data_IF_841411483589
#
_entry.id   IF_841411483589
#
_cell.length_a   1.000
_cell.length_b   1.000
_cell.length_c   1.000
_cell.angle_alpha   90.00
_cell.angle_beta   90.00
_cell.angle_gamma   90.00
#
_symmetry.space_group_name_H-M   'P 1'
#
loop_
_entity.id
_entity.type
_entity.pdbx_description
1 polymer ?
#
# COMPACT_ATOMS: atom_id res chain seq x y z
N UNK A 1 -40.98 -7.14 44.12
CA UNK A 1 -40.29 -8.23 42.81
C UNK A 1 -40.28 -7.32 41.97
N UNK A 2 -38.29 -6.87 41.60
CA UNK A 2 -37.39 -6.39 40.54
C UNK A 2 -37.39 -7.35 39.53
N UNK A 3 -37.53 -7.71 38.52
CA UNK A 3 -37.05 -8.12 37.50
C UNK A 3 -36.17 -7.51 36.76
N UNK A 4 -35.07 -8.23 36.91
CA UNK A 4 -33.71 -7.80 36.53
C UNK A 4 -33.95 -8.31 35.31
N UNK A 5 -34.14 -6.80 34.13
CA UNK A 5 -33.97 -7.71 32.75
C UNK A 5 -32.39 -7.73 32.20
N UNK A 6 -32.29 -9.21 32.12
CA UNK A 6 -31.16 -9.36 31.17
C UNK A 6 -31.39 -9.09 29.95
N UNK A 7 -30.13 -8.37 29.57
CA UNK A 7 -29.27 -8.15 28.16
C UNK A 7 -29.10 -8.81 27.69
N UNK A 8 -30.02 -9.43 26.36
CA UNK A 8 -29.31 -11.00 25.86
C UNK A 8 -28.23 -10.11 24.95
N UNK A 9 -26.80 -10.34 25.06
CA UNK A 9 -26.10 -10.09 24.14
C UNK A 9 -25.89 -11.01 22.60
N UNK A 10 -26.72 -10.09 22.22
CA UNK A 10 -26.49 -11.11 20.56
C UNK A 10 -25.22 -11.36 20.61
N UNK A 11 -24.38 -12.65 20.53
CA UNK A 11 -23.15 -12.64 19.67
C UNK A 11 -23.27 -12.65 18.83
N UNK A 12 -22.78 -12.17 17.90
CA UNK A 12 -22.60 -12.82 16.38
C UNK A 12 -21.49 -13.13 16.14
N UNK A 13 -21.58 -14.01 15.08
CA UNK A 13 -20.37 -14.88 14.43
C UNK A 13 -19.65 -14.07 13.50
N UNK A 14 -18.35 -13.72 13.48
CA UNK A 14 -18.04 -13.11 12.20
C UNK A 14 -17.05 -14.04 11.59
N UNK A 15 -17.11 -14.18 10.07
CA UNK A 15 -16.01 -14.50 9.58
C UNK A 15 -15.24 -14.18 8.83
N UNK A 16 -13.88 -14.41 8.88
CA UNK A 16 -12.97 -13.11 8.45
C UNK A 16 -11.75 -14.31 7.64
N UNK A 17 -10.90 -13.52 6.52
CA UNK A 17 -9.61 -14.49 6.26
C UNK A 17 -8.55 -14.18 6.75
N UNK A 18 -8.01 -15.23 7.65
CA UNK A 18 -6.25 -14.81 7.79
C UNK A 18 -5.67 -14.14 6.76
N UNK A 19 -4.28 -13.21 7.52
CA UNK A 19 -3.29 -12.79 6.66
C UNK A 19 -2.82 -14.24 5.52
N UNK A 20 -3.09 -15.36 5.42
CA UNK A 20 -2.54 -16.00 4.16
C UNK A 20 -4.07 -16.46 3.88
N UNK A 21 -5.07 -15.80 3.62
CA UNK A 21 -6.30 -16.17 2.43
C UNK A 21 -7.46 -17.77 3.41
N UNK A 22 -6.70 -17.79 4.81
CA UNK A 22 -7.30 -19.15 4.76
C UNK A 22 -8.63 -18.37 5.79
N UNK A 23 -9.37 -18.98 5.93
CA UNK A 23 -11.06 -19.16 6.51
C UNK A 23 -10.72 -19.14 8.08
N UNK A 24 -11.46 -17.94 9.14
CA UNK A 24 -10.76 -17.68 10.36
C UNK A 24 -12.67 -17.45 10.56
N UNK A 25 -13.14 -18.02 11.87
CA UNK A 25 -14.45 -17.43 12.28
C UNK A 25 -13.54 -16.81 13.70
N UNK A 26 -14.67 -15.64 13.93
CA UNK A 26 -14.46 -14.73 15.05
C UNK A 26 -15.64 -14.74 15.86
N UNK A 27 -15.57 -15.51 17.16
CA UNK A 27 -16.60 -15.60 18.13
C UNK A 27 -16.46 -15.86 19.49
N UNK A 28 -17.53 -14.63 20.49
CA UNK A 28 -17.45 -14.45 21.97
C UNK A 28 -15.49 -14.09 22.23
N UNK A 29 -14.76 -13.17 21.03
CA UNK A 29 -13.77 -12.79 21.21
C UNK A 29 -12.66 -13.58 21.29
N UNK A 30 -12.77 -14.82 20.51
CA UNK A 30 -12.00 -16.22 20.24
C UNK A 30 -11.96 -15.79 19.07
N UNK A 31 -10.90 -16.70 18.12
CA UNK A 31 -10.62 -16.95 16.46
C UNK A 31 -10.20 -18.37 16.36
N UNK A 32 -11.13 -19.13 15.53
CA UNK A 32 -10.29 -20.19 15.01
C UNK A 32 -10.37 -20.37 13.87
N UNK A 33 -9.51 -21.39 13.35
CA UNK A 33 -8.83 -21.73 11.97
C UNK A 33 -9.93 -22.86 11.69
N UNK A 34 -10.36 -22.88 10.48
CA UNK A 34 -11.19 -23.57 9.60
C UNK A 34 -10.39 -25.11 9.62
N UNK A 35 -10.64 -26.02 9.85
CA UNK A 35 -9.99 -27.36 9.88
C UNK A 35 -10.93 -28.55 9.04
N UNK A 36 -12.35 -28.35 8.76
CA UNK A 36 -12.67 -29.10 7.95
C UNK A 36 -14.55 -28.50 7.57
N UNK A 37 -14.94 -28.80 6.89
CA UNK A 37 -15.77 -29.16 6.39
C UNK A 37 -16.89 -30.53 6.22
N UNK A 38 -17.93 -30.75 7.19
CA UNK A 38 -18.68 -31.52 7.14
C UNK A 38 -19.74 -31.74 5.83
N UNK A 39 -20.24 -33.12 5.88
CA UNK A 39 -21.24 -33.57 4.73
C UNK A 39 -22.76 -32.91 5.18
N UNK A 40 -22.91 -32.66 5.80
CA UNK A 40 -24.26 -31.94 6.25
C UNK A 40 -23.91 -30.07 6.63
N UNK A 41 -22.91 -29.95 5.67
CA UNK A 41 -22.37 -28.38 5.83
C UNK A 41 -22.06 -27.41 6.81
N UNK A 42 -21.87 -28.32 7.87
CA UNK A 42 -21.61 -27.77 9.43
C UNK A 42 -19.81 -27.52 8.97
N UNK A 43 -19.38 -26.92 9.48
CA UNK A 43 -17.96 -26.13 9.86
C UNK A 43 -17.50 -26.79 11.01
N UNK A 44 -16.27 -27.16 11.09
CA UNK A 44 -15.13 -27.39 12.11
C UNK A 44 -14.19 -26.42 12.14
N UNK A 45 -14.12 -26.03 13.20
CA UNK A 45 -13.33 -24.73 13.65
C UNK A 45 -12.46 -25.28 14.88
N UNK A 46 -11.07 -24.95 14.48
CA UNK A 46 -10.33 -25.34 16.04
C UNK A 46 -9.57 -23.72 16.66
N UNK A 47 -9.87 -23.47 17.77
CA UNK A 47 -9.23 -22.24 18.48
C UNK A 47 -7.68 -22.49 17.61
N UNK A 48 -7.22 -20.70 17.30
CA UNK A 48 -5.96 -20.74 16.85
C UNK A 48 -4.88 -20.87 18.06
N UNK A 49 -5.11 -20.56 19.51
CA UNK A 49 -3.98 -21.31 20.47
C UNK A 49 -4.02 -22.85 20.61
N UNK A 50 -5.56 -23.66 19.76
CA UNK A 50 -5.32 -24.82 19.75
C UNK A 50 -6.17 -25.85 21.16
N UNK A 51 -6.64 -25.01 21.85
CA UNK A 51 -7.49 -25.53 23.12
C UNK A 51 -8.58 -25.12 23.24
N UNK A 52 -9.67 -25.24 22.32
CA UNK A 52 -11.27 -25.19 21.74
C UNK A 52 -11.45 -25.36 20.93
N UNK A 53 -12.54 -26.21 20.82
CA UNK A 53 -13.62 -26.11 19.26
C UNK A 53 -14.86 -25.95 18.84
N UNK A 54 -14.43 -25.14 18.06
CA UNK A 54 -15.94 -25.06 17.80
C UNK A 54 -16.91 -25.24 15.98
N UNK A 55 -17.89 -25.57 16.31
CA UNK A 55 -19.22 -25.68 15.19
C UNK A 55 -19.93 -24.71 14.75
N UNK A 56 -19.66 -24.37 13.51
CA UNK A 56 -20.71 -23.28 12.69
C UNK A 56 -21.58 -24.20 11.77
N UNK A 57 -23.18 -23.28 11.82
CA UNK A 57 -24.09 -23.99 11.02
C UNK A 57 -24.74 -22.75 9.50
N UNK A 58 -25.25 -22.88 8.93
CA UNK A 58 -25.39 -22.35 7.54
C UNK A 58 -26.45 -20.96 8.50
N UNK A 59 -27.07 -21.21 9.23
CA UNK A 59 -28.03 -20.25 10.12
C UNK A 59 -26.88 -19.04 10.50
N UNK A 60 -25.46 -19.47 10.75
CA UNK A 60 -24.53 -18.71 11.89
C UNK A 60 -24.73 -19.02 13.15
N UNK A 61 -25.30 -20.05 13.37
CA UNK A 61 -25.00 -20.52 14.58
C UNK A 61 -23.81 -21.27 14.98
N UNK A 62 -23.57 -20.71 16.39
CA UNK A 62 -22.15 -21.45 16.81
C UNK A 62 -22.26 -22.15 18.04
N UNK A 63 -21.60 -23.22 17.85
CA UNK A 63 -21.58 -24.47 19.21
C UNK A 63 -19.90 -24.33 19.54
N UNK A 64 -19.44 -23.94 20.62
CA UNK A 64 -18.08 -24.32 21.19
C UNK A 64 -18.50 -25.65 21.85
N UNK A 65 -17.44 -26.22 21.74
CA UNK A 65 -17.55 -27.71 22.53
C UNK A 65 -16.69 -27.59 23.66
N UNK A 66 -15.12 -26.76 23.80
CA UNK A 66 -14.57 -26.83 24.74
C UNK A 66 -14.52 -25.30 25.58
N UNK A 67 -14.09 -25.46 26.85
CA UNK A 67 -13.72 -24.07 27.81
C UNK A 67 -12.55 -23.73 27.07
N UNK A 68 -12.55 -21.97 27.07
CA UNK A 68 -10.66 -21.99 26.42
C UNK A 68 -9.80 -21.09 27.92
N UNK A 69 -8.81 -21.80 28.13
CA UNK A 69 -7.91 -21.72 28.71
C UNK A 69 -7.13 -20.72 28.84
N UNK A 70 -7.89 -19.61 27.92
CA UNK A 70 -6.75 -18.35 27.87
C UNK A 70 -8.36 -17.40 27.73
N UNK A 71 -8.09 -15.99 27.99
CA UNK A 71 -8.86 -14.84 28.03
C UNK A 71 -8.96 -14.55 26.35
N UNK A 72 -10.68 -14.01 25.92
CA UNK A 72 -10.59 -13.27 25.13
C UNK A 72 -9.40 -12.51 24.76
N UNK A 73 -9.24 -12.37 23.30
CA UNK A 73 -8.44 -11.15 22.95
C UNK A 73 -8.47 -10.25 22.25
N UNK A 74 -9.01 -9.24 22.30
CA UNK A 74 -9.74 -8.46 21.73
C UNK A 74 -8.50 -7.39 20.52
N UNK A 75 -7.18 -7.56 21.20
CA UNK A 75 -6.48 -6.33 20.54
C UNK A 75 -5.98 -7.46 19.27
N UNK A 76 -6.19 -8.87 19.32
CA UNK A 76 -5.84 -9.71 17.96
C UNK A 76 -6.68 -9.31 16.83
N UNK A 77 -8.14 -8.92 17.17
CA UNK A 77 -9.21 -8.50 15.99
C UNK A 77 -8.96 -7.73 15.74
N UNK A 78 -8.58 -6.62 16.47
CA UNK A 78 -7.74 -5.14 16.21
C UNK A 78 -6.79 -4.92 14.91
N UNK A 79 -6.44 -5.59 15.80
CA UNK A 79 -4.86 -5.84 14.59
C UNK A 79 -5.35 -6.54 13.14
N UNK A 80 -6.12 -7.88 13.22
CA UNK A 80 -6.32 -7.89 12.26
C UNK A 80 -7.52 -6.99 10.77
N UNK A 81 -8.27 -6.22 11.75
CA UNK A 81 -9.02 -5.38 11.22
C UNK A 81 -7.73 -4.17 10.39
N UNK A 82 -7.16 -3.65 10.98
CA UNK A 82 -5.98 -2.58 10.94
C UNK A 82 -5.49 -3.26 9.35
N UNK A 83 -4.72 -4.66 9.59
CA UNK A 83 -4.11 -5.60 8.69
C UNK A 83 -5.43 -5.61 7.44
N UNK A 84 -6.57 -5.87 7.17
CA UNK A 84 -7.23 -5.85 6.34
C UNK A 84 -7.32 -5.05 5.85
N UNK A 85 -7.74 -3.58 6.13
CA UNK A 85 -7.98 -1.86 5.81
C UNK A 85 -6.60 -1.57 5.15
N UNK A 86 -5.58 -1.92 5.66
CA UNK A 86 -3.99 -2.10 5.03
C UNK A 86 -4.36 -2.14 3.48
N UNK A 87 -4.42 -3.78 3.86
CA UNK A 87 -4.21 -4.40 2.35
C UNK A 87 -4.92 -4.03 1.36
N UNK A 88 -6.47 -3.59 1.87
CA UNK A 88 -7.06 -3.11 1.43
C UNK A 88 -7.23 -1.37 0.22
N UNK A 89 -6.58 -0.68 1.16
CA UNK A 89 -6.14 0.32 0.37
C UNK A 89 -4.94 0.43 -0.23
N UNK A 90 -3.62 -0.57 0.00
CA UNK A 90 -2.69 -0.13 -1.05
C UNK A 90 -2.89 -0.64 -2.10
N UNK A 91 -4.25 -1.88 -2.79
CA UNK A 91 -4.66 -2.29 -3.60
C UNK A 91 -5.53 -1.28 -4.62
N UNK A 92 -5.78 -0.08 -4.09
CA UNK A 92 -6.93 0.72 -4.76
C UNK A 92 -6.03 1.88 -5.08
N UNK A 93 -4.59 2.79 -3.76
CA UNK A 93 -4.63 3.81 -3.83
C UNK A 93 -2.85 3.54 -4.21
N UNK A 94 -2.33 4.87 -4.96
CA UNK A 94 -0.51 4.56 -5.25
C UNK A 94 0.13 5.31 -4.37
N UNK A 95 -0.37 5.86 -3.53
CA UNK A 95 0.88 6.90 -2.25
C UNK A 95 1.78 5.68 -1.73
N UNK A 96 2.89 6.21 -1.56
CA UNK A 96 4.53 5.52 -0.32
C UNK A 96 3.49 4.77 1.08
N UNK A 97 3.97 3.69 0.81
CA UNK A 97 3.96 2.56 1.79
C UNK A 97 3.96 3.18 2.80
N UNK A 98 5.26 3.74 3.01
CA UNK A 98 5.58 3.96 4.20
C UNK A 98 4.69 5.19 5.03
N UNK A 99 4.17 6.25 4.65
CA UNK A 99 3.33 6.86 4.70
C UNK A 99 1.46 6.27 5.19
N UNK A 100 1.64 5.34 4.44
CA UNK A 100 0.41 4.52 4.36
C UNK A 100 0.20 3.96 5.92
N UNK A 101 1.68 3.00 6.17
CA UNK A 101 1.62 2.45 7.61
C UNK A 101 2.09 3.25 8.61
N UNK A 102 2.73 4.65 8.44
CA UNK A 102 2.92 5.67 9.89
C UNK A 102 1.28 6.15 10.30
N UNK A 103 0.81 6.12 8.99
CA UNK A 103 -0.54 6.85 9.01
C UNK A 103 -1.76 6.17 10.10
N UNK A 104 -1.62 4.90 9.66
CA UNK A 104 -2.32 3.72 10.37
C UNK A 104 -1.51 3.22 11.96
N UNK A 105 -0.30 3.38 12.26
CA UNK A 105 0.20 3.42 13.80
C UNK A 105 0.39 4.69 14.61
N UNK A 106 0.21 5.52 13.66
CA UNK A 106 -0.27 7.08 14.56
C UNK A 106 -1.92 6.96 14.74
N UNK A 107 -2.99 6.05 14.11
CA UNK A 107 -4.44 6.30 14.41
C UNK A 107 -4.74 5.13 15.23
N UNK A 108 -4.01 3.86 15.39
CA UNK A 108 -4.03 3.08 16.23
C UNK A 108 -3.43 3.58 17.60
N UNK A 109 -2.29 4.29 17.49
CA UNK A 109 -1.87 4.95 19.05
C UNK A 109 -2.88 6.13 19.59
N UNK A 110 -3.75 6.27 18.72
CA UNK A 110 -4.76 7.75 19.21
C UNK A 110 -6.23 6.92 19.45
N UNK A 111 -6.36 6.17 19.03
CA UNK A 111 -7.67 5.44 19.38
C UNK A 111 -7.88 3.93 20.38
N UNK A 112 -6.75 3.49 20.50
CA UNK A 112 -6.14 2.75 21.83
C UNK A 112 -6.26 3.01 22.97
N UNK A 113 -7.24 3.12 23.66
CA UNK A 113 -7.29 3.31 25.10
C UNK A 113 -6.32 2.61 26.00
N UNK A 114 -5.91 1.38 25.26
CA UNK A 114 -4.64 0.63 26.16
C UNK A 114 -3.34 0.28 24.99
N UNK A 115 -2.25 0.58 25.79
CA UNK A 115 -1.33 0.33 25.67
C UNK A 115 -0.89 -0.72 24.51
N UNK A 116 -1.72 -2.25 25.02
CA UNK A 116 -1.67 -3.04 24.18
C UNK A 116 -1.58 -3.56 22.65
N UNK A 117 -2.71 -2.67 21.98
CA UNK A 117 -2.40 -2.57 20.51
C UNK A 117 -1.29 -2.45 20.04
N UNK A 118 -0.36 -1.72 20.28
CA UNK A 118 1.01 -1.01 19.68
C UNK A 118 1.57 -1.78 20.13
N UNK A 119 1.61 -2.68 21.00
CA UNK A 119 2.76 -3.60 21.53
C UNK A 119 2.72 -4.62 20.38
N UNK A 120 1.42 -5.40 20.47
CA UNK A 120 1.01 -6.51 19.58
C UNK A 120 1.23 -6.61 18.21
N UNK A 121 1.18 -4.96 17.52
CA UNK A 121 1.21 -4.30 16.16
C UNK A 121 2.41 -5.13 15.66
N UNK A 122 2.49 -5.62 14.18
CA UNK A 122 3.88 -5.98 13.59
C UNK A 122 4.95 -4.88 13.50
N UNK A 123 6.41 -5.39 13.32
CA UNK A 123 7.32 -4.18 13.46
C UNK A 123 6.84 -3.60 11.78
N UNK A 124 7.03 -1.91 11.80
CA UNK A 124 6.82 -1.41 10.85
C UNK A 124 7.47 -2.13 9.41
N UNK A 125 8.43 -2.76 9.48
CA UNK A 125 9.14 -3.69 8.67
C UNK A 125 8.61 -4.72 7.65
N UNK A 126 8.03 -5.41 8.75
CA UNK A 126 6.96 -6.75 8.47
C UNK A 126 5.44 -6.02 7.98
N UNK A 127 4.89 -5.09 8.24
CA UNK A 127 3.56 -4.43 7.49
C UNK A 127 3.98 -4.11 6.07
N UNK A 128 5.44 -3.18 5.97
CA UNK A 128 5.65 -2.68 4.59
C UNK A 128 5.69 -3.63 3.93
N UNK A 129 6.59 -5.22 4.22
CA UNK A 129 7.01 -6.30 3.24
C UNK A 129 5.74 -6.53 3.10
N UNK A 130 4.61 -6.74 3.91
CA UNK A 130 3.39 -7.17 3.49
C UNK A 130 2.98 -6.63 2.74
N UNK A 131 2.72 -5.61 2.23
CA UNK A 131 2.12 -4.31 1.52
C UNK A 131 2.34 -4.53 0.64
N UNK A 132 4.08 -4.19 0.33
CA UNK A 132 4.56 -4.25 -0.62
C UNK A 132 3.90 -5.80 -1.60
N UNK A 133 3.94 -6.73 -0.88
CA UNK A 133 3.69 -7.76 -1.52
C UNK A 133 1.88 -7.98 -2.16
N UNK A 134 1.44 -7.41 -1.47
CA UNK A 134 0.13 -7.61 -1.88
C UNK A 134 -0.51 -6.10 -3.01
N UNK A 135 0.53 -5.07 -3.07
CA UNK A 135 0.23 -4.34 -4.05
C UNK A 135 1.30 -4.49 -5.21
N UNK A 136 1.94 -5.49 -5.59
CA UNK A 136 2.73 -6.46 -6.34
C UNK A 136 1.73 -7.17 -7.11
N UNK A 137 0.60 -7.59 -6.43
CA UNK A 137 -0.48 -8.49 -7.18
C UNK A 137 -1.35 -7.97 -8.45
N UNK A 138 -1.46 -6.34 -8.21
CA UNK A 138 -2.26 -5.76 -9.39
C UNK A 138 -1.20 -4.76 -10.27
N UNK A 139 0.41 -4.85 -9.31
CA UNK A 139 0.40 -3.80 -10.68
C UNK A 139 1.31 -4.66 -11.27
N UNK A 140 1.96 -3.78 -12.76
CA UNK A 140 2.40 -4.86 -13.88
C UNK A 140 4.09 -5.41 -13.04
N UNK A 141 4.70 -6.12 -13.55
CA UNK A 141 5.76 -6.63 -12.82
C UNK A 141 7.21 -5.34 -13.38
N UNK A 142 8.11 -5.43 -12.73
CA UNK A 142 9.22 -4.21 -12.81
C UNK A 142 10.11 -4.79 -14.04
N UNK A 143 9.94 -3.26 -14.85
CA UNK A 143 10.34 -3.87 -16.31
C UNK A 143 12.48 -4.11 -16.07
N UNK A 144 12.89 -4.88 -16.67
CA UNK A 144 13.96 -5.73 -16.84
C UNK A 144 14.90 -5.01 -17.82
N UNK A 145 14.19 -4.44 -18.72
CA UNK A 145 14.94 -3.56 -19.90
C UNK A 145 13.78 -2.51 -20.52
N UNK A 146 14.22 -1.21 -21.05
CA UNK A 146 13.43 -0.74 -21.95
C UNK A 146 12.18 -1.37 -22.92
N UNK A 147 12.82 -1.94 -23.73
CA UNK A 147 11.71 -2.87 -24.69
C UNK A 147 10.48 -3.56 -23.96
N UNK A 148 10.87 -4.45 -22.84
CA UNK A 148 9.66 -4.02 -21.67
C UNK A 148 8.87 -3.17 -21.13
N UNK A 149 8.96 -1.94 -21.47
CA UNK A 149 7.65 -1.05 -21.42
C UNK A 149 6.58 -0.77 -22.50
N UNK A 150 5.30 -1.06 -22.06
CA UNK A 150 4.75 -0.87 -23.72
C UNK A 150 4.64 0.48 -24.11
N UNK A 151 4.35 0.56 -25.18
CA UNK A 151 4.18 1.35 -26.54
C UNK A 151 3.02 1.43 -27.20
N UNK A 152 2.14 2.07 -27.23
CA UNK A 152 2.22 3.46 -26.26
C UNK A 152 2.19 3.39 -24.45
N UNK A 153 2.26 4.17 -23.31
CA UNK A 153 2.37 4.23 -21.96
C UNK A 153 0.89 3.87 -21.89
N UNK A 154 0.49 2.89 -21.12
CA UNK A 154 -0.83 2.78 -20.86
C UNK A 154 -1.38 4.48 -20.12
N UNK A 155 -2.62 5.15 -20.23
CA UNK A 155 -3.14 6.00 -19.87
C UNK A 155 -3.39 6.38 -18.40
N UNK A 156 -3.31 5.03 -17.22
CA UNK A 156 -3.26 5.07 -16.50
C UNK A 156 -1.63 6.03 -15.70
N UNK A 157 -0.94 5.79 -16.19
CA UNK A 157 0.79 6.41 -16.44
C UNK A 157 1.41 7.50 -16.91
N UNK A 158 0.20 7.79 -18.08
CA UNK A 158 0.17 9.53 -18.60
C UNK A 158 -0.74 10.41 -18.01
N UNK A 159 -1.01 10.56 -16.57
CA UNK A 159 -1.79 11.47 -16.52
C UNK A 159 -1.81 11.24 -14.97
N UNK A 160 -2.28 12.30 -14.51
CA UNK A 160 -2.05 13.27 -12.51
C UNK A 160 -3.09 12.13 -11.66
N UNK A 161 -3.32 12.37 -10.49
CA UNK A 161 -4.29 11.21 -9.72
C UNK A 161 -5.69 12.44 -10.24
N UNK A 162 -5.74 13.32 -10.37
CA UNK A 162 -6.50 14.18 -11.23
C UNK A 162 -6.97 13.97 -12.39
N UNK A 163 -6.56 12.98 -13.08
CA UNK A 163 -6.59 12.74 -14.67
C UNK A 163 -6.46 13.63 -15.62
N UNK A 164 -5.33 14.67 -15.34
CA UNK A 164 -4.69 15.67 -16.18
C UNK A 164 -3.43 15.15 -16.71
N UNK A 165 -3.40 15.50 -18.01
CA UNK A 165 -2.28 15.46 -19.09
C UNK A 165 -0.55 15.50 -17.84
N UNK A 166 -0.02 14.16 -17.76
CA UNK A 166 1.38 13.95 -16.91
C UNK A 166 2.22 14.24 -18.28
N UNK A 167 2.10 12.73 -19.03
CA UNK A 167 3.59 12.36 -20.37
C UNK A 167 2.89 13.53 -21.19
N UNK A 168 4.03 14.31 -21.08
CA UNK A 168 4.49 15.25 -22.08
C UNK A 168 5.24 14.54 -23.45
N UNK A 169 6.21 13.96 -23.28
CA UNK A 169 6.95 13.03 -24.41
C UNK A 169 7.77 11.95 -24.16
N UNK A 170 7.17 10.55 -25.26
CA UNK A 170 7.11 9.27 -25.42
C UNK A 170 8.04 9.31 -26.54
N UNK A 171 9.39 9.05 -26.30
CA UNK A 171 10.26 8.84 -27.87
C UNK A 171 11.69 8.71 -27.76
N UNK A 172 12.05 9.01 -29.18
CA UNK A 172 13.43 8.45 -28.97
C UNK A 172 14.63 9.78 -28.99
N UNK A 173 15.45 9.70 -28.18
CA UNK A 173 16.37 10.32 -27.59
C UNK A 173 17.74 10.20 -27.96
N UNK A 174 19.27 10.32 -28.49
CA UNK A 174 19.79 9.63 -28.91
C UNK A 174 19.78 8.49 -28.90
N UNK A 175 18.92 8.00 -29.96
CA UNK A 175 18.35 6.32 -30.05
C UNK A 175 18.00 5.70 -28.78
N UNK A 176 17.71 5.97 -27.75
CA UNK A 176 17.05 5.30 -26.76
C UNK A 176 15.77 5.91 -26.81
N UNK A 177 14.99 5.34 -25.57
CA UNK A 177 13.80 5.97 -25.18
C UNK A 177 13.74 6.51 -24.14
N UNK A 178 12.96 7.78 -24.08
CA UNK A 178 13.26 8.73 -22.91
C UNK A 178 11.68 8.82 -22.92
N UNK A 179 11.12 10.02 -21.65
CA UNK A 179 9.75 9.53 -21.48
C UNK A 179 9.92 11.37 -20.77
N UNK A 180 9.34 11.95 -20.75
CA UNK A 180 8.96 13.76 -20.01
C UNK A 180 7.69 13.82 -19.42
N UNK A 181 7.67 14.15 -18.22
CA UNK A 181 6.63 13.99 -17.34
C UNK A 181 6.55 15.73 -16.78
N UNK A 182 5.46 16.65 -17.37
CA UNK A 182 5.45 17.52 -16.24
C UNK A 182 3.59 18.04 -16.72
N UNK A 183 2.99 18.47 -15.71
CA UNK A 183 1.59 19.39 -14.88
C UNK A 183 1.61 20.57 -16.40
N UNK A 184 0.65 21.26 -16.95
CA UNK A 184 0.13 22.18 -17.36
C UNK A 184 0.75 23.49 -16.23
N UNK A 185 0.17 23.02 -15.13
CA UNK A 185 0.88 23.97 -14.26
C UNK A 185 1.92 24.53 -13.74
N UNK A 186 2.60 22.89 -14.35
CA UNK A 186 3.98 23.24 -13.53
C UNK A 186 5.29 23.98 -15.04
N UNK A 187 4.34 23.66 -16.46
CA UNK A 187 4.71 24.48 -17.33
C UNK A 187 4.64 25.74 -17.48
N UNK A 188 3.52 26.29 -16.50
CA UNK A 188 3.27 27.58 -16.92
C UNK A 188 4.08 28.35 -15.25
N UNK A 189 4.76 27.19 -14.26
CA UNK A 189 5.29 28.44 -12.77
C UNK A 189 6.65 28.43 -14.02
N UNK A 190 7.19 27.26 -14.48
CA UNK A 190 8.46 27.15 -14.97
C UNK A 190 8.56 28.38 -16.21
N UNK A 191 7.57 28.95 -16.73
CA UNK A 191 7.85 30.16 -18.13
C UNK A 191 7.91 31.39 -17.25
N UNK A 192 7.09 31.50 -16.16
CA UNK A 192 7.13 32.62 -15.26
C UNK A 192 8.17 33.03 -14.25
N UNK A 193 9.19 31.84 -14.96
CA UNK A 193 10.50 32.24 -14.07
C UNK A 193 12.04 32.63 -15.22
N UNK A 194 12.14 33.58 -14.13
CA UNK A 194 13.70 34.54 -14.91
C UNK A 194 14.60 33.13 -14.64
N UNK A 195 14.78 32.47 -14.19
CA UNK A 195 16.12 31.50 -13.62
C UNK A 195 15.14 29.42 -13.70
N UNK A 196 15.63 28.94 -14.15
CA UNK A 196 15.65 27.21 -13.97
C UNK A 196 16.81 26.77 -13.60
N UNK A 197 16.15 25.78 -12.39
CA UNK A 197 17.81 25.17 -12.15
C UNK A 197 17.25 23.35 -12.52
N UNK A 198 18.54 22.77 -12.88
CA UNK A 198 18.07 21.25 -13.49
C UNK A 198 19.65 20.83 -12.93
N UNK A 199 18.85 19.31 -12.86
CA UNK A 199 20.41 18.09 -12.16
C UNK A 199 19.90 16.74 -12.94
N UNK A 200 20.75 16.40 -13.30
CA UNK A 200 21.53 14.47 -13.33
C UNK A 200 21.06 13.80 -12.05
N UNK A 201 20.52 13.10 -11.74
CA UNK A 201 20.69 11.76 -11.17
C UNK A 201 20.85 10.84 -11.43
N UNK A 202 22.06 9.94 -11.26
CA UNK A 202 22.14 8.60 -11.92
C UNK A 202 21.88 7.44 -11.12
N UNK A 203 22.46 7.99 -9.64
CA UNK A 203 21.93 6.80 -8.65
C UNK A 203 20.51 6.83 -8.41
N UNK A 204 19.71 7.15 -8.55
CA UNK A 204 18.00 7.25 -8.22
C UNK A 204 17.59 6.58 -9.47
N UNK A 205 18.20 6.65 -10.81
CA UNK A 205 17.37 6.38 -11.66
C UNK A 205 17.33 4.98 -12.27
N UNK A 206 16.44 4.36 -12.44
CA UNK A 206 15.34 2.82 -13.10
C UNK A 206 16.88 2.63 -13.81
N UNK A 207 17.04 1.23 -13.65
CA UNK A 207 18.49 0.72 -14.53
C UNK A 207 18.23 0.60 -15.75
N UNK A 208 16.77 0.81 -16.62
CA UNK A 208 16.51 0.42 -17.95
C UNK A 208 16.81 2.28 -18.40
N UNK A 209 17.09 2.88 -17.66
CA UNK A 209 17.26 4.43 -18.12
C UNK A 209 18.56 4.81 -17.64
N UNK A 210 19.29 5.70 -18.69
CA UNK A 210 20.57 6.40 -18.19
C UNK A 210 20.44 6.94 -16.94
N UNK A 211 19.47 8.12 -17.07
CA UNK A 211 19.49 9.30 -15.78
C UNK A 211 17.64 9.60 -15.32
N UNK A 212 17.78 10.49 -14.46
CA UNK A 212 16.45 10.92 -14.65
C UNK A 212 16.75 12.26 -13.95
N UNK A 213 16.43 13.23 -14.95
CA UNK A 213 17.07 14.49 -15.07
C UNK A 213 15.77 15.41 -14.54
N UNK A 214 16.25 16.51 -13.60
CA UNK A 214 15.03 17.13 -13.20
C UNK A 214 14.92 18.51 -13.32
N UNK A 215 14.18 19.26 -13.83
CA UNK A 215 14.06 20.99 -14.04
C UNK A 215 13.02 21.85 -13.03
N UNK A 216 13.56 22.59 -12.22
CA UNK A 216 13.13 23.21 -11.21
C UNK A 216 13.23 24.85 -11.54
N UNK A 217 11.64 25.07 -10.73
CA UNK A 217 11.77 26.35 -10.53
C UNK A 217 11.91 27.47 -9.28
N UNK A 218 12.22 27.88 -9.30
CA UNK A 218 12.53 28.46 -7.78
C UNK A 218 11.41 29.91 -8.14
N UNK A 219 10.98 30.03 -6.58
CA UNK A 219 9.55 30.47 -6.47
C UNK A 219 9.77 30.62 -4.47
N UNK A 220 9.50 31.91 -3.89
CA UNK A 220 9.57 32.28 -2.82
C UNK A 220 10.71 31.13 -1.65
N UNK A 221 11.97 31.50 -2.87
CA UNK A 221 12.91 30.66 -1.49
C UNK A 221 13.09 29.13 -1.69
N UNK A 222 11.76 28.46 -2.24
CA UNK A 222 11.50 27.03 -2.85
C UNK A 222 11.81 26.62 -3.92
N UNK A 223 12.48 25.37 -4.05
CA UNK A 223 12.65 24.89 -5.19
C UNK A 223 12.03 23.85 -5.74
N UNK A 224 11.10 24.02 -6.70
CA UNK A 224 10.02 22.98 -6.95
C UNK A 224 10.24 22.06 -8.12
N UNK A 225 10.44 21.11 -7.94
CA UNK A 225 10.73 20.13 -9.26
C UNK A 225 9.53 20.51 -10.18
N UNK A 226 9.83 20.54 -11.46
CA UNK A 226 8.51 20.80 -12.67
C UNK A 226 8.40 19.66 -13.48
N UNK A 227 9.48 19.76 -14.00
CA UNK A 227 9.98 18.67 -14.92
C UNK A 227 10.91 17.28 -14.85
N UNK A 228 10.13 16.22 -15.18
CA UNK A 228 10.60 14.90 -14.21
C UNK A 228 11.27 14.36 -15.95
N UNK A 229 12.55 13.91 -15.86
CA UNK A 229 12.69 13.55 -17.52
C UNK A 229 13.23 11.60 -17.16
N UNK A 230 13.03 10.66 -17.65
CA UNK A 230 13.49 9.52 -17.69
C UNK A 230 14.58 9.52 -19.10
N UNK A 231 15.67 9.60 -19.30
CA UNK A 231 16.30 10.02 -20.22
C UNK A 231 17.49 8.60 -20.38
N UNK A 232 17.09 8.02 -22.23
CA UNK A 232 17.85 6.57 -21.78
C UNK A 232 19.52 7.36 -22.61
N UNK A 233 19.66 8.07 -22.55
CA UNK A 233 21.22 8.87 -22.78
C UNK A 233 21.78 9.78 -21.60
N UNK A 234 22.75 10.20 -21.76
CA UNK A 234 23.34 11.30 -21.29
C UNK A 234 23.08 12.85 -21.55
N UNK A 235 22.97 13.58 -20.56
CA UNK A 235 23.40 14.60 -21.48
C UNK A 235 24.50 15.27 -21.64
N UNK A 236 24.56 15.52 -22.68
CA UNK A 236 25.71 16.63 -23.35
C UNK A 236 25.82 18.32 -22.54
N UNK A 237 26.86 18.00 -21.89
CA UNK A 237 27.09 19.55 -21.26
C UNK A 237 27.51 20.85 -22.65
N UNK A 238 26.31 21.44 -23.01
CA UNK A 238 26.65 23.12 -23.76
C UNK A 238 27.14 23.81 -23.49
N UNK A 239 28.25 23.52 -22.20
CA UNK A 239 28.80 24.63 -21.72
C UNK A 239 29.92 24.98 -23.12
N UNK A 240 30.29 26.07 -23.16
CA UNK A 240 31.41 26.17 -24.40
C UNK A 240 32.73 25.80 -23.95
N UNK A 241 33.12 25.08 -24.15
CA UNK A 241 34.85 24.63 -24.13
C UNK A 241 35.49 25.87 -24.48
N UNK A 242 35.53 26.49 -22.56
CA UNK A 242 36.27 27.66 -22.36
C UNK A 242 38.44 27.11 -22.73
N UNK A 243 38.36 27.01 -23.89
CA UNK A 243 39.56 26.41 -24.61
C UNK A 243 40.85 27.14 -23.96
N UNK A 244 41.70 26.49 -23.01
CA UNK A 244 42.75 26.86 -22.43
C UNK A 244 43.53 27.77 -23.69
N UNK A 245 43.61 29.01 -23.30
CA UNK A 245 44.81 30.16 -24.34
C UNK A 245 45.64 29.90 -23.02
#
# INVERSE_FOLDING_TARGET
>A
MSGKSEEVLIVFAEFVESTHGKRQLCYLGYRYSLKRKNQNDSEYWVCVKRNSTATSYSDSSVVVRDDHTHLPDGTDMEILQIRKTLKRKVMKESGPIDRIVEEAYHAANRQSQSSDLIISLPSIRIMKNTLQKQRRKTRPPIPQSIEQLPYPLPDVYCKTTKSELFLLYDGSLGGTRSLVFASYNDIVCLSQQEHWYSDGTFYTCPSIFYQIYLIHAYHDGMSTPCVFALLGVATIDLSPDNGSI
#
